data_IF_843208594054
#
_entry.id   IF_843208594054
#
_cell.length_a   1.000
_cell.length_b   1.000
_cell.length_c   1.000
_cell.angle_alpha   90.00
_cell.angle_beta   90.00
_cell.angle_gamma   90.00
#
_symmetry.space_group_name_H-M   'P 1'
#
loop_
_entity.id
_entity.type
_entity.pdbx_description
1 polymer ?
#
# COMPACT_ATOMS: atom_id res chain seq x y z
N UNK A 1 -5.51 0.02 9.33
CA UNK A 1 -4.65 0.45 8.17
C UNK A 1 -3.62 -0.52 7.66
N UNK A 2 -3.44 -0.30 6.34
CA UNK A 2 -2.52 -1.02 5.35
C UNK A 2 -1.80 -0.32 4.85
N UNK A 3 -0.43 -0.24 4.43
CA UNK A 3 0.32 -0.01 3.49
C UNK A 3 1.09 -1.24 3.17
N UNK A 4 1.05 -0.74 1.47
CA UNK A 4 2.32 -1.24 0.53
C UNK A 4 3.08 -0.62 0.17
N UNK A 5 4.63 -1.07 1.13
CA UNK A 5 5.59 -0.36 0.54
C UNK A 5 6.59 -0.87 -0.99
N UNK A 6 6.44 -0.15 -1.68
CA UNK A 6 7.20 -0.30 -2.95
C UNK A 6 8.82 -0.03 -2.68
N UNK A 7 9.79 -0.92 -3.29
CA UNK A 7 11.06 -1.00 -2.32
C UNK A 7 11.87 0.16 -4.10
N UNK A 8 12.61 1.05 -3.72
CA UNK A 8 13.54 1.15 -5.27
C UNK A 8 14.27 0.32 -6.36
N UNK A 9 13.92 0.33 -7.64
CA UNK A 9 14.35 -0.58 -8.40
C UNK A 9 15.76 -1.05 -8.19
N UNK A 10 17.06 0.04 -7.67
CA UNK A 10 17.86 -0.37 -7.29
C UNK A 10 18.42 -1.56 -6.42
N UNK A 11 17.32 -1.89 -5.40
CA UNK A 11 17.32 -2.91 -4.59
C UNK A 11 16.67 -4.25 -5.02
N UNK A 12 15.91 -4.00 -6.52
CA UNK A 12 15.16 -4.57 -6.73
C UNK A 12 16.23 -5.63 -7.97
N UNK A 13 16.90 -5.03 -8.57
CA UNK A 13 17.67 -5.33 -9.49
C UNK A 13 19.19 -6.19 -9.23
N UNK A 14 18.79 -6.15 -7.42
CA UNK A 14 20.34 -6.69 -7.40
C UNK A 14 20.31 -7.98 -7.22
N UNK A 15 21.53 -8.87 -6.90
CA UNK A 15 21.39 -10.49 -6.56
C UNK A 15 20.69 -10.44 -5.24
N UNK A 16 20.25 -12.20 -5.28
CA UNK A 16 19.16 -12.55 -4.31
C UNK A 16 19.78 -11.84 -2.98
N UNK A 17 20.80 -12.65 -2.44
CA UNK A 17 21.67 -12.67 -0.97
C UNK A 17 21.95 -10.69 -0.62
N UNK A 18 22.02 -9.93 -1.59
CA UNK A 18 22.30 -8.81 -1.50
C UNK A 18 20.67 -8.25 -0.78
N UNK A 19 19.92 -8.36 -2.34
CA UNK A 19 18.24 -7.50 -2.06
C UNK A 19 17.62 -8.46 -0.80
N UNK A 20 18.04 -9.60 0.11
CA UNK A 20 17.33 -10.09 1.17
C UNK A 20 18.10 -9.24 2.78
N UNK A 21 19.36 -8.95 2.04
CA UNK A 21 19.75 -8.04 3.30
C UNK A 21 19.54 -6.93 2.99
N UNK A 22 18.99 -6.08 2.15
CA UNK A 22 18.79 -4.79 2.31
C UNK A 22 17.23 -4.44 2.82
N UNK A 23 16.20 -6.03 2.06
CA UNK A 23 14.83 -5.91 2.56
C UNK A 23 14.85 -5.98 4.13
N UNK A 24 16.12 -6.73 4.73
CA UNK A 24 16.24 -7.05 6.21
C UNK A 24 16.28 -6.21 6.74
N UNK A 25 17.82 -5.04 6.63
CA UNK A 25 17.83 -3.42 7.07
C UNK A 25 16.26 -2.73 6.80
N UNK A 26 15.79 -2.66 5.87
CA UNK A 26 14.89 -1.86 5.51
C UNK A 26 13.48 -1.71 6.41
N UNK A 27 13.11 -3.30 6.55
CA UNK A 27 11.86 -3.76 7.33
C UNK A 27 12.79 -3.31 9.42
N UNK A 28 13.62 -3.68 9.37
CA UNK A 28 14.46 -2.88 10.63
C UNK A 28 13.96 -1.65 10.70
N UNK A 29 14.37 -0.59 10.00
CA UNK A 29 14.44 0.97 9.83
C UNK A 29 12.73 1.13 9.82
N UNK A 30 11.90 0.55 9.14
CA UNK A 30 10.65 0.53 9.38
C UNK A 30 9.91 0.25 10.30
N UNK A 31 10.49 -0.46 11.14
CA UNK A 31 9.98 -0.69 12.45
C UNK A 31 10.57 -0.01 13.60
N UNK A 32 11.79 0.42 13.74
CA UNK A 32 12.08 1.68 14.82
C UNK A 32 11.47 2.30 14.44
N UNK A 33 11.03 3.23 13.23
CA UNK A 33 10.56 4.65 12.83
C UNK A 33 9.32 4.01 13.31
N UNK A 34 8.25 3.26 12.72
CA UNK A 34 6.74 3.23 13.58
C UNK A 34 6.75 2.75 14.53
N UNK A 35 8.05 2.30 15.86
CA UNK A 35 7.62 1.92 17.24
C UNK A 35 7.31 3.16 18.02
N UNK A 36 7.68 4.33 17.40
CA UNK A 36 7.95 5.67 17.74
C UNK A 36 6.21 6.31 17.62
N UNK A 37 5.51 5.81 17.14
CA UNK A 37 4.03 6.53 16.66
C UNK A 37 2.72 5.04 17.04
N UNK A 38 3.51 3.90 16.82
CA UNK A 38 1.78 2.95 17.50
C UNK A 38 3.46 1.87 17.31
N UNK A 39 2.37 1.10 18.99
CA UNK A 39 2.88 -0.18 19.45
C UNK A 39 2.67 -1.07 18.81
N UNK A 40 1.62 -1.55 18.46
CA UNK A 40 1.21 -3.08 17.72
C UNK A 40 1.51 -2.82 15.95
N UNK A 41 2.63 -3.37 15.40
CA UNK A 41 2.77 -3.19 13.95
C UNK A 41 3.46 -4.46 13.67
N UNK A 42 2.57 -5.16 12.53
CA UNK A 42 2.67 -6.31 12.12
C UNK A 42 3.49 -5.63 10.58
N UNK A 43 4.91 -6.15 10.48
CA UNK A 43 5.46 -6.22 9.07
C UNK A 43 5.38 -7.24 8.25
N UNK A 44 4.92 -7.31 7.20
CA UNK A 44 5.28 -8.52 6.19
C UNK A 44 6.13 -8.49 5.19
N UNK A 45 7.22 -9.10 4.68
CA UNK A 45 8.05 -9.05 3.66
C UNK A 45 7.50 -10.04 2.36
N UNK A 46 7.30 -9.56 1.52
CA UNK A 46 7.03 -10.23 -0.13
C UNK A 46 8.40 -9.96 -0.73
N UNK A 47 8.32 -10.72 -1.97
CA UNK A 47 9.37 -10.63 -2.99
C UNK A 47 9.88 -9.44 -3.59
N UNK A 48 8.61 -8.45 -3.53
CA UNK A 48 8.87 -7.37 -4.60
C UNK A 48 8.15 -5.72 -3.80
N UNK A 49 7.80 -6.41 -2.66
CA UNK A 49 6.89 -5.27 -1.87
C UNK A 49 7.44 -6.00 -0.20
N UNK A 50 7.12 -4.50 0.75
CA UNK A 50 6.36 -4.66 2.19
C UNK A 50 5.27 -4.66 2.46
N UNK A 51 4.92 -5.39 2.89
CA UNK A 51 3.49 -4.58 3.65
C UNK A 51 3.47 -4.27 5.17
N UNK A 52 2.83 -3.28 5.28
CA UNK A 52 2.25 -2.83 7.44
C UNK A 52 1.17 -3.23 7.47
N UNK A 53 0.55 -3.41 8.41
CA UNK A 53 -0.64 -3.65 9.02
C UNK A 53 -0.46 -2.71 10.42
N UNK A 54 -1.29 -1.89 10.67
CA UNK A 54 -1.49 -1.11 11.72
C UNK A 54 -3.24 -1.54 12.45
N UNK A 55 -3.49 -1.97 13.65
CA UNK A 55 -4.97 -1.52 14.31
C UNK A 55 -5.05 -0.51 14.29
N UNK A 56 -4.34 0.32 15.07
CA UNK A 56 -5.02 2.37 14.97
C UNK A 56 -5.05 2.84 14.09
N UNK A 57 -5.91 3.46 13.58
CA UNK A 57 -6.27 4.04 12.35
C UNK A 57 -5.99 5.77 12.93
N UNK A 58 -6.03 6.06 14.21
CA UNK A 58 -5.98 7.76 14.08
C UNK A 58 -4.91 8.19 13.80
N UNK A 59 -3.39 7.44 14.01
CA UNK A 59 -2.03 7.50 13.69
C UNK A 59 -1.88 7.70 12.12
N UNK A 60 -2.71 7.59 11.07
CA UNK A 60 -2.52 7.10 9.73
C UNK A 60 -1.26 8.27 9.05
N UNK A 61 -1.68 9.71 9.46
CA UNK A 61 -0.90 10.17 8.68
C UNK A 61 0.54 10.78 9.19
N UNK A 62 0.51 10.21 10.49
CA UNK A 62 1.74 10.44 11.15
C UNK A 62 2.46 9.21 10.31
N UNK A 63 2.02 8.09 10.35
CA UNK A 63 2.59 6.92 10.17
C UNK A 63 3.15 7.15 8.54
N UNK A 64 2.45 7.71 7.76
CA UNK A 64 1.77 7.83 5.92
C UNK A 64 3.60 8.62 6.10
N UNK A 65 3.48 10.11 6.77
CA UNK A 65 4.96 11.35 6.73
C UNK A 65 6.28 10.65 7.23
N UNK A 66 6.08 9.53 7.85
CA UNK A 66 7.06 8.80 9.05
C UNK A 66 7.95 7.71 7.93
N UNK A 67 6.52 7.04 7.37
CA UNK A 67 7.27 6.41 6.18
C UNK A 67 7.64 6.52 4.99
N UNK A 68 7.18 8.04 4.46
CA UNK A 68 8.01 8.96 3.85
C UNK A 68 9.45 9.01 3.80
N UNK A 69 9.87 9.85 5.06
CA UNK A 69 11.39 9.77 5.17
C UNK A 69 12.62 8.60 5.26
N UNK A 70 11.86 7.60 4.98
CA UNK A 70 12.85 6.50 5.29
C UNK A 70 13.82 5.87 3.88
N UNK A 71 14.87 6.06 3.80
CA UNK A 71 15.74 5.99 3.12
C UNK A 71 15.12 3.73 2.28
N UNK A 72 15.44 3.80 0.84
CA UNK A 72 14.84 2.79 0.83
C UNK A 72 13.33 2.23 0.17
N UNK A 73 12.44 3.30 0.44
CA UNK A 73 10.94 3.20 0.07
C UNK A 73 10.94 4.60 -1.27
N UNK A 74 10.35 3.78 -2.48
CA UNK A 74 10.31 4.24 -2.97
C UNK A 74 8.41 4.71 -3.60
N UNK A 75 7.48 4.23 -3.43
CA UNK A 75 6.41 4.71 -3.24
C UNK A 75 5.82 3.85 -2.22
N UNK A 76 4.85 4.62 -1.36
CA UNK A 76 3.84 3.89 -0.59
C UNK A 76 2.27 3.98 -0.57
N UNK A 77 1.78 2.78 -0.88
CA UNK A 77 0.09 2.98 -0.86
C UNK A 77 -0.33 2.35 0.10
N UNK A 78 -1.64 3.46 0.48
CA UNK A 78 -1.84 3.27 1.25
C UNK A 78 -3.35 2.48 1.02
N UNK A 79 -3.85 1.21 1.52
CA UNK A 79 -4.90 0.63 1.60
C UNK A 79 -6.08 0.61 1.95
N UNK A 80 -7.24 0.26 1.48
CA UNK A 80 -8.29 0.01 2.68
C UNK A 80 -8.96 -1.21 2.29
N UNK A 81 -9.25 -2.30 2.88
CA UNK A 81 -9.41 -3.66 2.51
C UNK A 81 -10.88 -3.16 2.52
N UNK A 82 -11.52 -2.98 2.07
CA UNK A 82 -13.18 -2.87 1.51
C UNK A 82 -13.84 -4.35 1.12
N UNK A 83 -15.07 -4.94 1.80
CA UNK A 83 -15.87 -5.89 1.19
C UNK A 83 -16.73 -5.20 0.08
N UNK A 84 -17.13 -6.42 -1.09
CA UNK A 84 -17.77 -6.06 -2.16
C UNK A 84 -18.40 -7.10 -2.36
N UNK A 85 -19.91 -7.10 -3.10
CA UNK A 85 -20.83 -8.08 -3.69
C UNK A 85 -20.40 -8.10 -4.92
N UNK A 86 -20.51 -6.94 -5.57
CA UNK A 86 -20.17 -7.07 -6.69
C UNK A 86 -19.64 -5.81 -7.55
N UNK A 87 -19.55 -5.22 -8.73
CA UNK A 87 -18.82 -4.16 -9.20
C UNK A 87 -19.17 -2.88 -9.27
N UNK A 88 -20.99 -2.92 -9.21
CA UNK A 88 -21.93 -2.17 -8.88
C UNK A 88 -21.44 -1.40 -7.19
N UNK A 89 -21.45 -2.46 -6.55
CA UNK A 89 -21.38 -1.86 -5.32
C UNK A 89 -19.46 -1.15 -5.20
N UNK A 90 -18.85 -2.07 -6.18
CA UNK A 90 -17.33 -0.79 -5.95
C UNK A 90 -17.14 0.09 -6.38
N UNK A 91 -18.43 0.72 -7.48
CA UNK A 91 -18.62 1.64 -7.41
C UNK A 91 -18.96 3.06 -6.69
N UNK A 92 -20.15 2.23 -6.02
CA UNK A 92 -20.86 2.98 -4.84
C UNK A 92 -20.16 3.41 -3.89
N UNK A 93 -19.23 2.82 -3.40
CA UNK A 93 -18.26 2.71 -2.18
C UNK A 93 -17.25 3.91 -2.73
N UNK A 94 -16.36 3.68 -3.64
CA UNK A 94 -15.76 4.58 -4.52
C UNK A 94 -16.35 6.40 -5.26
N UNK A 95 -17.66 6.40 -5.54
CA UNK A 95 -18.20 7.58 -5.86
C UNK A 95 -17.95 8.25 -4.36
N UNK A 96 -18.61 7.42 -3.33
CA UNK A 96 -19.14 8.10 -1.59
C UNK A 96 -17.71 8.96 -1.44
N UNK A 97 -16.53 7.70 -1.83
CA UNK A 97 -15.49 8.18 -0.93
C UNK A 97 -14.55 9.41 -1.83
N UNK A 98 -14.75 9.24 -3.01
CA UNK A 98 -14.10 10.03 -3.77
C UNK A 98 -14.19 11.69 -4.33
N UNK A 99 -15.71 11.39 -4.78
CA UNK A 99 -16.82 12.44 -5.32
C UNK A 99 -16.00 13.97 -5.31
N UNK A 100 -16.46 14.06 -3.90
CA UNK A 100 -15.92 15.81 -3.46
C UNK A 100 -14.43 15.63 -3.92
N UNK A 101 -13.54 14.71 -3.60
CA UNK A 101 -12.43 15.03 -3.59
C UNK A 101 -11.68 15.23 -5.69
N UNK A 102 -12.63 14.77 -6.62
CA UNK A 102 -12.68 14.63 -8.18
C UNK A 102 -12.96 15.65 -8.44
N UNK A 103 -14.26 16.69 -7.96
CA UNK A 103 -14.49 17.88 -8.58
C UNK A 103 -13.36 18.68 -9.28
N UNK A 104 -13.62 18.99 -10.49
CA UNK A 104 -12.77 19.93 -11.30
C UNK A 104 -11.62 18.85 -11.99
N UNK A 105 -10.87 18.18 -11.75
CA UNK A 105 -10.51 16.90 -11.95
C UNK A 105 -10.22 15.81 -12.75
N UNK A 106 -9.30 15.62 -13.93
CA UNK A 106 -9.03 14.55 -14.31
C UNK A 106 -8.61 13.21 -13.67
N UNK A 107 -9.17 11.67 -13.90
CA UNK A 107 -8.25 10.63 -12.99
C UNK A 107 -8.83 9.55 -13.75
N UNK A 108 -7.66 8.81 -13.30
CA UNK A 108 -7.71 7.21 -13.68
C UNK A 108 -7.67 6.05 -13.53
N UNK A 109 -9.02 5.27 -13.46
CA UNK A 109 -9.02 3.86 -12.80
C UNK A 109 -8.09 3.21 -13.29
N UNK A 110 -7.30 2.64 -12.35
CA UNK A 110 -6.38 0.88 -12.98
C UNK A 110 -7.02 -0.45 -12.00
N UNK A 111 -7.66 -1.14 -12.78
CA UNK A 111 -8.60 -2.42 -12.07
C UNK A 111 -6.86 -3.11 -12.60
N UNK A 112 -7.01 -4.10 -11.24
CA UNK A 112 -6.04 -5.50 -11.16
C UNK A 112 -7.06 -6.26 -10.41
N UNK A 113 -7.11 -7.55 -11.45
CA UNK A 113 -7.83 -8.83 -10.80
C UNK A 113 -7.03 -9.42 -9.97
N UNK A 114 -7.22 -10.53 -9.17
CA UNK A 114 -6.75 -11.78 -8.78
C UNK A 114 -8.17 -12.25 -8.35
N UNK A 115 -8.23 -14.43 -8.72
CA UNK A 115 -9.11 -15.07 -8.49
C UNK A 115 -9.94 -15.10 -9.69
N UNK A 116 -11.17 -15.92 -9.47
CA UNK A 116 -12.14 -16.01 -10.55
C UNK A 116 -12.88 -15.38 -10.20
N UNK A 117 -13.86 -14.79 -11.23
CA UNK A 117 -15.02 -13.21 -10.81
C UNK A 117 -15.71 -13.37 -12.37
N UNK A 118 -17.10 -13.30 -12.23
CA UNK A 118 -17.76 -13.65 -13.39
C UNK A 118 -17.95 -12.35 -14.30
N UNK A 119 -17.24 -11.04 -13.76
CA UNK A 119 -17.60 -9.97 -14.40
C UNK A 119 -16.24 -9.65 -15.31
N UNK A 120 -16.55 -9.64 -16.50
CA UNK A 120 -15.06 -8.85 -17.67
C UNK A 120 -14.78 -7.54 -17.52
N UNK A 121 -13.72 -7.24 -17.65
CA UNK A 121 -13.25 -5.33 -17.66
C UNK A 121 -13.35 -5.35 -19.15
N UNK A 122 -14.19 -4.22 -19.46
CA UNK A 122 -14.33 -3.64 -20.99
C UNK A 122 -12.85 -3.08 -21.27
N UNK A 123 -12.51 -3.48 -22.32
CA UNK A 123 -11.15 -2.79 -22.90
C UNK A 123 -11.54 -2.30 -24.08
N UNK A 124 -12.47 -1.04 -23.51
CA UNK A 124 -12.33 0.26 -24.73
C UNK A 124 -11.40 1.18 -24.27
#
# INVERSE_FOLDING_TARGET
MKFIIKLFPEITIKSQSVRLRFIKILTGNIRNVLKKQIDEVAIVRHWDHIEVRAKDESRTEQVRDALTRIPGIHHILEVDDCPYTDMHNIFEQTLEMYRDKLEGKTFCVRVKRRGKHDFYVDRS
#
